data_IF_033716918313
#
_entry.id   IF_033716918313
#
_cell.length_a   1.000
_cell.length_b   1.000
_cell.length_c   1.000
_cell.angle_alpha   90.00
_cell.angle_beta   90.00
_cell.angle_gamma   90.00
#
_symmetry.space_group_name_H-M   'P 1'
#
loop_
_entity.id
_entity.type
_entity.pdbx_description
1 polymer ?
#
# COMPACT_ATOMS: atom_id res chain seq x y z
N UNK A 1 2.80 -3.47 19.68
CA UNK A 1 1.89 -1.90 18.89
C UNK A 1 2.69 -2.15 16.94
N UNK A 2 1.64 -2.05 16.39
CA UNK A 2 2.18 -2.24 15.29
C UNK A 2 3.09 -0.62 14.51
N UNK A 3 4.08 -0.77 13.79
CA UNK A 3 4.15 0.50 13.09
C UNK A 3 3.79 0.54 12.09
N UNK A 4 3.25 2.06 11.49
CA UNK A 4 3.04 2.47 10.67
C UNK A 4 1.59 2.06 10.36
N UNK A 5 0.68 2.02 11.23
CA UNK A 5 -1.09 1.87 11.29
C UNK A 5 -1.50 2.72 10.20
N UNK A 6 -1.50 3.86 10.20
CA UNK A 6 -2.08 4.68 9.36
C UNK A 6 -2.05 4.34 7.98
N UNK A 7 -0.75 4.06 7.50
CA UNK A 7 -1.07 3.36 6.23
C UNK A 7 -1.39 1.62 6.36
N UNK A 8 -1.27 0.97 6.82
CA UNK A 8 -1.85 -0.18 7.12
C UNK A 8 -3.55 0.27 6.91
N UNK A 9 -3.69 1.03 7.99
CA UNK A 9 -5.30 0.68 7.67
C UNK A 9 -5.89 1.71 6.48
N UNK A 10 -5.13 2.25 6.01
CA UNK A 10 -5.40 2.99 4.95
C UNK A 10 -5.41 1.83 3.39
N UNK A 11 -4.34 0.99 3.64
CA UNK A 11 -4.21 -0.09 2.39
C UNK A 11 -5.50 -0.87 3.00
N UNK A 12 -5.69 -1.18 3.58
CA UNK A 12 -7.07 -2.12 4.35
C UNK A 12 -8.56 -1.44 4.01
N UNK A 13 -8.40 -0.21 3.73
CA UNK A 13 -9.85 0.44 3.56
C UNK A 13 -10.19 0.33 2.36
N UNK A 14 -8.73 0.68 1.58
CA UNK A 14 -8.94 1.04 0.21
C UNK A 14 -9.16 -0.60 -0.57
N UNK A 15 -8.90 -1.76 0.13
CA UNK A 15 -9.25 -3.11 -0.47
C UNK A 15 -7.56 -3.59 -1.29
N UNK A 16 -6.49 -2.67 -0.32
CA UNK A 16 -5.24 -2.94 -1.00
C UNK A 16 -4.33 -3.40 0.00
N UNK A 17 -3.70 -4.57 -0.92
CA UNK A 17 -2.31 -5.90 0.10
C UNK A 17 -1.71 -5.15 0.29
N UNK A 18 -0.70 -5.60 0.66
CA UNK A 18 0.41 -5.54 1.13
C UNK A 18 1.73 -5.81 -0.39
N UNK A 19 1.17 -6.94 -0.48
CA UNK A 19 1.93 -7.78 -1.67
C UNK A 19 1.60 -6.71 -3.08
N UNK A 20 0.83 -6.19 -3.54
CA UNK A 20 -0.07 -5.66 -4.00
C UNK A 20 1.12 -4.41 -4.26
N UNK A 21 0.94 -3.54 -3.26
CA UNK A 21 2.07 -1.93 -2.92
C UNK A 21 3.44 -2.93 -3.33
N UNK A 22 3.78 -3.81 -2.55
CA UNK A 22 5.34 -4.60 -2.84
C UNK A 22 5.53 -4.43 -4.51
N UNK A 23 4.51 -5.11 -5.36
CA UNK A 23 4.76 -5.15 -6.74
C UNK A 23 5.03 -3.78 -7.21
N UNK A 24 4.24 -2.98 -6.85
CA UNK A 24 4.13 -1.93 -7.15
C UNK A 24 5.12 -0.99 -6.77
N UNK A 25 5.47 -1.07 -6.12
CA UNK A 25 6.96 -0.18 -5.81
C UNK A 25 8.50 -1.21 -6.38
N UNK A 26 8.02 -2.46 -6.58
CA UNK A 26 9.29 -3.50 -7.40
C UNK A 26 10.06 -3.91 -6.28
N UNK A 27 9.75 -3.83 -5.03
CA UNK A 27 10.72 -4.94 -3.89
C UNK A 27 9.67 -6.24 -3.51
N UNK A 28 10.56 -7.13 -2.77
CA UNK A 28 9.72 -8.18 -2.33
C UNK A 28 9.35 -7.86 -1.31
N UNK A 29 7.92 -8.99 -1.33
CA UNK A 29 7.20 -8.78 0.32
C UNK A 29 7.80 -8.97 1.70
N UNK A 30 9.25 -9.81 1.44
CA UNK A 30 10.23 -9.58 2.90
C UNK A 30 10.60 -8.16 3.19
N UNK A 31 11.16 -7.32 1.91
CA UNK A 31 11.71 -6.28 2.24
C UNK A 31 10.52 -5.10 2.41
N UNK A 32 9.44 -5.20 2.01
CA UNK A 32 7.78 -4.48 2.25
C UNK A 32 7.91 -5.07 3.73
N UNK A 33 7.96 -6.36 4.03
CA UNK A 33 7.50 -6.67 5.61
C UNK A 33 8.67 -5.87 6.76
N UNK A 34 9.68 -5.62 5.94
CA UNK A 34 11.41 -5.21 7.19
C UNK A 34 10.91 -3.54 6.88
N UNK A 35 10.74 -2.92 5.24
CA UNK A 35 10.27 -1.50 6.11
C UNK A 35 9.39 -1.04 6.64
N UNK A 36 8.01 -2.05 6.84
CA UNK A 36 6.93 -1.41 7.83
C UNK A 36 7.45 -2.16 9.46
N UNK A 37 8.54 -2.34 9.73
CA UNK A 37 8.88 -2.69 10.71
C UNK A 37 9.29 -1.60 11.88
N UNK A 38 9.19 -0.48 11.16
CA UNK A 38 9.94 0.53 11.70
C UNK A 38 9.18 1.77 11.36
N UNK A 39 9.00 2.71 11.68
CA UNK A 39 8.21 3.96 11.94
C UNK A 39 8.37 4.70 10.82
N UNK A 40 7.76 4.99 9.41
CA UNK A 40 8.55 5.40 8.41
C UNK A 40 8.26 7.15 8.52
N UNK A 41 8.85 7.72 7.91
CA UNK A 41 9.26 9.54 7.69
C UNK A 41 7.50 10.08 7.13
N UNK A 42 7.49 10.74 7.31
CA UNK A 42 6.03 11.46 7.00
C UNK A 42 6.77 11.84 5.49
N UNK A 43 7.34 11.68 4.61
CA UNK A 43 7.44 11.52 3.42
C UNK A 43 7.27 10.08 2.68
N UNK A 44 7.71 8.87 3.38
CA UNK A 44 7.44 7.74 2.77
C UNK A 44 6.19 7.49 3.15
N UNK A 45 5.59 7.99 4.12
CA UNK A 45 4.15 7.37 4.57
C UNK A 45 3.17 7.93 3.14
N UNK A 46 3.65 9.46 2.55
CA UNK A 46 2.87 10.08 2.17
C UNK A 46 2.93 9.48 0.46
N UNK A 47 4.73 9.12 0.31
CA UNK A 47 4.31 7.97 -0.76
C UNK A 47 3.92 6.74 -0.60
N UNK A 48 3.71 5.88 -0.14
CA UNK A 48 2.70 4.50 0.17
C UNK A 48 1.11 4.72 0.27
N UNK A 49 0.83 5.82 0.82
CA UNK A 49 -0.68 5.86 0.48
C UNK A 49 -1.23 6.40 -0.97
N UNK A 50 0.10 7.19 -1.90
CA UNK A 50 -0.14 7.99 -3.28
C UNK A 50 -0.15 6.41 -3.86
N UNK A 51 0.77 5.32 -3.15
CA UNK A 51 0.76 4.06 -4.19
C UNK A 51 -0.88 3.33 -3.81
N UNK A 52 -0.99 3.51 -2.82
CA UNK A 52 -2.19 2.53 -2.56
C UNK A 52 -3.16 2.92 -2.86
N UNK A 53 -3.34 4.64 -3.02
CA UNK A 53 -4.70 5.00 -3.93
C UNK A 53 -4.24 5.09 -5.29
N UNK A 54 -3.61 4.65 -5.84
CA UNK A 54 -3.28 4.51 -7.43
C UNK A 54 -3.47 3.20 -7.54
N UNK A 55 -3.19 2.04 -6.84
CA UNK A 55 -3.62 0.84 -6.96
C UNK A 55 -4.93 0.72 -6.69
N UNK A 56 -5.77 1.01 -5.99
CA UNK A 56 -7.32 1.17 -5.33
C UNK A 56 -7.79 1.81 -6.65
N UNK A 57 -7.52 3.04 -7.65
CA UNK A 57 -7.87 3.35 -8.34
C UNK A 57 -8.20 2.65 -9.53
N UNK A 58 -7.15 1.87 -9.87
CA UNK A 58 -7.05 1.04 -11.09
C UNK A 58 -7.84 -0.56 -10.47
N UNK A 59 -7.94 -0.82 -9.22
CA UNK A 59 -8.87 -1.87 -9.00
C UNK A 59 -10.03 -1.28 -9.71
N UNK A 60 -10.55 -0.35 -8.93
CA UNK A 60 -11.62 0.30 -9.05
C UNK A 60 -12.06 0.05 -10.66
N UNK A 61 -10.93 0.78 -12.10
CA UNK A 61 -11.56 1.02 -13.25
C UNK A 61 -11.81 -0.45 -13.02
N UNK A 62 -10.95 -1.46 -13.51
CA UNK A 62 -10.80 -2.47 -13.85
C UNK A 62 -12.25 -3.11 -13.63
N UNK A 63 -12.60 -3.39 -12.41
CA UNK A 63 -13.68 -4.05 -11.65
C UNK A 63 -15.12 -3.53 -12.68
N UNK A 64 -14.84 -1.77 -13.07
CA UNK A 64 -15.97 -1.68 -13.60
C UNK A 64 -16.02 -1.50 -15.32
N UNK A 65 -15.12 -2.25 -15.95
CA UNK A 65 -14.79 -2.55 -17.17
C UNK A 65 -15.18 -3.92 -17.35
N UNK A 66 -15.26 -4.74 -16.05
CA UNK A 66 -15.55 -5.87 -16.38
C UNK A 66 -16.50 -5.70 -15.91
N UNK A 67 -17.57 -5.33 -15.29
CA UNK A 67 -18.97 -5.56 -15.15
C UNK A 67 -19.57 -5.20 -16.28
#
# INVERSE_FOLDING_TARGET
MLNNIDVRDHAKKRGVKLWELAIRMKISEPTMTRKLRAELSDADKAAMIAHIDAIAAKKAKEKAATA
#
